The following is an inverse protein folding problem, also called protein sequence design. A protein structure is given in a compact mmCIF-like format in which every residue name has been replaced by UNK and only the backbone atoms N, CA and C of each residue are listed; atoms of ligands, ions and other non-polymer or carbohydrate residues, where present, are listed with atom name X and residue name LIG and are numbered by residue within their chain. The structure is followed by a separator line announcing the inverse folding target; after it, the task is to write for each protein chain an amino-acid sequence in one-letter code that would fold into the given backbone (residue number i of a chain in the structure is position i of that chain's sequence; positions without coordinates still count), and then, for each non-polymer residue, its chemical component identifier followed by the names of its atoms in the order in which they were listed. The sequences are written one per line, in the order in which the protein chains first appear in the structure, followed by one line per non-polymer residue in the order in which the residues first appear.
data_IF_662729931254
#
_entry.id   IF_662729931254
#
_cell.length_a   1.000
_cell.length_b   1.000
_cell.length_c   1.000
_cell.angle_alpha   90.00
_cell.angle_beta   90.00
_cell.angle_gamma   90.00
#
_symmetry.space_group_name_H-M   'P 1'
#
loop_
_entity.id
_entity.type
_entity.pdbx_description
1 polymer ?
#
# COMPACT_ATOMS: atom_id res chain seq x y z
N UNK A 1 -4.23 -5.48 -8.12
CA UNK A 1 -4.77 -4.41 -7.30
C UNK A 1 -6.01 -4.70 -6.81
N UNK A 2 -7.04 -5.88 -6.74
CA UNK A 2 -8.42 -6.03 -6.97
C UNK A 2 -8.98 -5.68 -5.33
N UNK A 3 -8.23 -5.85 -4.51
CA UNK A 3 -8.88 -5.42 -2.87
C UNK A 3 -8.42 -4.06 -2.52
N UNK A 4 -7.65 -2.89 -3.35
CA UNK A 4 -7.72 -1.63 -2.76
C UNK A 4 -8.96 -1.10 -3.01
N UNK A 5 -9.89 -0.48 -2.93
CA UNK A 5 -10.99 0.36 -2.69
C UNK A 5 -10.86 1.62 -3.42
N UNK A 6 -11.71 2.13 -4.03
CA UNK A 6 -11.75 3.17 -5.37
C UNK A 6 -10.10 3.15 -6.33
N UNK A 7 -9.51 2.10 -5.90
CA UNK A 7 -8.15 1.76 -6.85
C UNK A 7 -7.95 2.64 -8.29
N UNK A 8 -9.39 1.69 -8.81
CA UNK A 8 -10.19 1.42 -10.12
C UNK A 8 -9.90 3.60 -10.89
N UNK A 9 -10.84 3.99 -9.92
CA UNK A 9 -10.70 5.44 -10.14
C UNK A 9 -9.54 6.66 -10.38
N UNK A 10 -8.75 6.12 -9.44
CA UNK A 10 -7.75 7.02 -9.43
C UNK A 10 -6.57 6.28 -10.79
N UNK A 11 -6.42 4.70 -11.06
CA UNK A 11 -5.75 4.51 -12.23
C UNK A 11 -6.31 4.85 -13.47
N UNK A 12 -7.67 4.84 -13.34
CA UNK A 12 -8.14 5.59 -15.03
C UNK A 12 -7.86 6.66 -15.31
N UNK A 13 -7.48 7.60 -14.57
CA UNK A 13 -6.91 9.13 -14.83
C UNK A 13 -5.16 8.77 -15.53
N UNK A 14 -4.68 7.77 -14.74
CA UNK A 14 -3.51 7.10 -15.23
C UNK A 14 -3.04 6.60 -16.06
N UNK A 15 -3.94 5.59 -16.46
CA UNK A 15 -4.62 4.80 -18.08
C UNK A 15 -5.15 5.16 -19.11
N UNK A 16 -5.54 7.00 -18.81
CA UNK A 16 -5.41 8.09 -20.33
C UNK A 16 -4.27 8.49 -20.82
N UNK A 17 -3.21 8.60 -19.88
CA UNK A 17 -2.21 9.26 -19.90
C UNK A 17 -0.76 8.22 -20.66
N UNK A 18 -1.71 6.75 -20.64
CA UNK A 18 -0.73 6.02 -21.19
C UNK A 18 0.05 4.82 -20.08
N UNK A 19 0.98 3.68 -20.53
CA UNK A 19 1.36 3.13 -19.20
C UNK A 19 1.71 3.67 -18.10
N UNK A 20 1.94 3.35 -16.70
CA UNK A 20 2.37 3.79 -16.36
C UNK A 20 3.41 2.61 -14.64
N UNK A 21 4.53 3.35 -13.97
CA UNK A 21 4.62 2.19 -13.35
C UNK A 21 4.75 2.83 -11.69
N UNK A 22 5.24 1.71 -10.90
CA UNK A 22 4.70 2.58 -9.65
C UNK A 22 6.92 2.92 -9.55
N UNK A 23 7.43 3.94 -8.89
CA UNK A 23 8.81 3.89 -8.48
C UNK A 23 8.97 4.11 -7.56
N UNK A 24 8.69 4.83 -6.35
CA UNK A 24 9.03 5.02 -5.01
C UNK A 24 8.13 4.68 -3.96
N UNK A 25 8.47 4.09 -2.61
CA UNK A 25 7.33 4.80 -1.52
C UNK A 25 8.70 5.83 -0.99
N UNK A 26 7.45 6.93 -1.31
CA UNK A 26 8.32 8.35 -0.61
C UNK A 26 7.99 8.56 0.84
N UNK A 27 6.57 8.19 1.81
CA UNK A 27 5.99 8.60 2.63
C UNK A 27 5.17 7.17 3.62
N UNK A 28 5.45 7.39 4.95
CA UNK A 28 4.85 6.22 5.58
C UNK A 28 4.15 6.92 6.65
N UNK A 29 2.70 6.94 7.10
CA UNK A 29 2.46 7.51 8.08
C UNK A 29 1.69 6.58 8.82
N UNK A 30 2.38 5.91 10.41
CA UNK A 30 1.58 4.95 10.62
C UNK A 30 1.09 5.89 12.37
N UNK A 31 -0.45 5.73 12.37
CA UNK A 31 -1.22 6.68 13.42
C UNK A 31 -1.97 5.25 14.31
N UNK A 32 -1.75 5.74 15.65
CA UNK A 32 -2.49 4.92 16.64
C UNK A 32 -3.66 6.45 17.00
N UNK A 33 -5.09 5.89 17.04
CA UNK A 33 -6.08 6.61 17.71
C UNK A 33 -7.22 5.91 18.24
N UNK A 34 -8.07 6.67 19.07
CA UNK A 34 -9.10 5.77 19.83
C UNK A 34 -10.55 6.36 18.84
N UNK A 35 -11.44 5.24 19.01
CA UNK A 35 -12.69 5.24 18.48
C UNK A 35 -13.91 6.16 19.23
N UNK A 36 -15.05 6.32 19.11
CA UNK A 36 -15.52 6.78 20.08
C UNK A 36 -16.43 5.71 21.20
N UNK A 37 -15.69 4.44 21.01
CA UNK A 37 -16.29 3.70 22.03
C UNK A 37 -15.07 3.02 22.86
N UNK A 38 -13.91 4.25 23.00
CA UNK A 38 -12.49 4.21 23.10
C UNK A 38 -11.90 2.44 22.94
N UNK A 39 -11.96 2.30 21.70
CA UNK A 39 -11.37 1.00 21.12
C UNK A 39 -9.85 1.85 20.67
N UNK A 40 -8.70 0.74 20.61
CA UNK A 40 -7.84 1.65 19.66
C UNK A 40 -8.05 1.19 18.15
N UNK A 41 -7.73 2.08 17.60
CA UNK A 41 -7.49 2.42 15.78
C UNK A 41 -6.25 2.61 15.21
N UNK A 42 -5.77 2.00 14.39
CA UNK A 42 -4.51 1.64 13.92
C UNK A 42 -4.43 1.91 12.04
N UNK A 43 -3.71 3.22 11.67
CA UNK A 43 -4.03 2.86 10.49
C UNK A 43 -2.34 3.53 9.72
N UNK A 44 -2.52 2.94 8.58
CA UNK A 44 -1.07 3.47 7.43
C UNK A 44 -1.82 4.47 6.58
N UNK A 45 -0.51 5.03 6.14
CA UNK A 45 -1.07 5.98 5.34
C UNK A 45 0.48 5.25 4.11
N UNK A 46 0.52 5.21 3.55
CA UNK A 46 1.83 4.73 2.21
C UNK A 46 1.64 5.89 1.22
N UNK A 47 2.51 6.70 0.83
CA UNK A 47 2.36 7.51 -0.37
C UNK A 47 3.62 6.56 -1.64
N UNK A 48 3.45 6.88 -2.44
CA UNK A 48 3.65 6.58 -4.03
C UNK A 48 3.84 7.77 -4.55
N UNK A 49 5.50 7.15 -5.18
CA UNK A 49 5.37 7.87 -6.63
C UNK A 49 5.27 6.98 -7.84
N UNK A 50 4.73 7.55 -8.45
CA UNK A 50 4.03 6.67 -10.03
C UNK A 50 4.69 7.77 -11.00
N UNK A 51 4.98 7.13 -12.32
CA UNK A 51 5.78 7.53 -13.59
C UNK A 51 4.72 7.21 -14.40
N UNK A 52 4.36 8.05 -15.38
CA UNK A 52 3.96 7.69 -16.62
C UNK A 52 5.39 7.37 -17.85
N UNK A 53 5.64 6.14 -18.38
CA UNK A 53 6.62 6.07 -18.76
C UNK A 53 7.11 6.68 -19.90
N UNK A 54 6.22 7.08 -21.05
CA UNK A 54 6.49 7.91 -22.07
C UNK A 54 6.89 8.98 -21.83
N UNK A 55 6.02 9.98 -20.99
CA UNK A 55 5.90 11.42 -20.97
C UNK A 55 7.00 11.70 -19.58
N UNK A 56 7.25 10.38 -18.55
CA UNK A 56 7.87 11.12 -17.32
C UNK A 56 7.36 11.69 -16.09
N UNK A 57 5.84 11.98 -16.47
CA UNK A 57 5.04 12.65 -15.56
C UNK A 57 4.92 11.94 -14.33
N UNK A 58 5.15 12.34 -13.25
CA UNK A 58 5.14 11.86 -12.05
C UNK A 58 3.76 12.26 -11.69
N UNK A 59 2.93 11.46 -10.40
CA UNK A 59 1.87 11.22 -9.67
C UNK A 59 2.38 10.72 -8.07
N UNK A 60 1.78 11.29 -7.02
CA UNK A 60 1.78 11.20 -5.95
C UNK A 60 0.43 10.22 -5.76
N UNK A 61 0.77 8.65 -5.34
CA UNK A 61 -0.78 8.15 -4.46
C UNK A 61 -0.45 7.75 -3.28
N UNK A 62 -1.72 8.01 -2.46
CA UNK A 62 -1.97 7.69 -1.55
C UNK A 62 -2.79 6.88 -1.23
N UNK A 63 -2.40 5.74 -0.33
CA UNK A 63 -3.20 4.71 0.08
C UNK A 63 -3.44 4.55 1.74
N UNK A 64 -4.63 4.72 2.03
CA UNK A 64 -4.99 3.76 3.53
C UNK A 64 -4.93 2.32 3.67
N UNK A 65 -4.39 2.35 4.83
CA UNK A 65 -4.61 0.47 5.27
C UNK A 65 -5.02 0.52 6.98
N UNK A 66 -6.44 0.25 7.44
CA UNK A 66 -7.06 0.34 8.12
C UNK A 66 -7.09 -0.83 9.25
N UNK A 67 -7.29 -0.69 10.38
CA UNK A 67 -7.19 -1.47 11.77
C UNK A 67 -5.57 -2.85 11.34
N UNK A 68 -4.49 -1.31 11.34
CA UNK A 68 -3.04 -2.27 10.80
C UNK A 68 -3.07 -3.08 12.16
N UNK A 69 -2.34 -4.41 12.12
CA UNK A 69 -1.72 -5.09 13.03
C UNK A 69 -0.44 -5.53 12.64
N UNK A 70 0.44 -5.85 14.07
CA UNK A 70 1.45 -6.68 13.52
C UNK A 70 2.65 -5.55 12.31
N UNK A 71 2.94 -4.80 12.72
CA UNK A 71 3.33 -3.67 11.52
C UNK A 71 5.17 -3.95 12.12
N UNK A 72 5.69 -4.42 10.89
CA UNK A 72 7.24 -4.30 10.86
C UNK A 72 7.73 -3.40 9.81
N UNK A 73 8.59 -2.42 10.87
CA UNK A 73 8.81 -1.22 9.36
C UNK A 73 10.84 -1.35 9.81
N UNK A 74 11.66 -1.51 8.48
CA UNK A 74 12.67 -1.28 8.91
C UNK A 74 12.97 -0.07 7.90
N UNK A 75 14.76 0.48 8.24
CA UNK A 75 14.84 1.46 8.00
C UNK A 75 15.37 1.65 6.65
N UNK A 76 15.24 2.15 5.35
CA UNK A 76 15.61 1.79 4.19
C UNK A 76 16.01 3.37 3.48
N UNK A 77 16.63 3.99 2.53
CA UNK A 77 16.76 5.33 2.19
C UNK A 77 16.57 5.82 0.73
N UNK A 78 15.71 4.66 0.22
CA UNK A 78 15.85 4.73 -0.83
C UNK A 78 14.90 3.23 -1.63
N UNK A 79 13.15 3.52 -1.54
CA UNK A 79 12.38 1.81 -1.42
C UNK A 79 12.22 2.17 -2.86
N UNK A 80 12.91 1.31 -4.27
CA UNK A 80 12.40 1.47 -5.48
C UNK A 80 11.39 0.35 -5.39
N UNK A 81 9.85 0.51 -6.35
CA UNK A 81 9.65 -0.61 -6.16
C UNK A 81 9.72 -1.11 -7.28
N UNK A 82 10.00 -2.49 -7.66
CA UNK A 82 9.55 -3.18 -8.90
C UNK A 82 8.23 -2.88 -9.31
N UNK A 83 7.55 -3.45 -8.40
CA UNK A 83 5.58 -3.29 -8.80
C UNK A 83 5.36 -2.81 -7.46
N UNK A 84 3.85 -2.61 -7.77
CA UNK A 84 3.49 -2.38 -6.26
C UNK A 84 3.25 -3.37 -5.02
N UNK A 85 3.39 -2.64 -3.62
CA UNK A 85 2.89 -4.02 -2.74
C UNK A 85 2.21 -5.50 -2.70
N UNK A 86 2.57 -6.25 -2.31
CA UNK A 86 2.41 -7.66 -2.55
C UNK A 86 0.94 -7.21 -1.57
N UNK A 87 -0.18 -7.53 -1.64
CA UNK A 87 -1.54 -8.40 -1.35
C UNK A 87 -2.21 -9.57 -1.24
N UNK A 88 -1.77 -10.46 0.08
CA UNK A 88 -2.47 -11.83 0.12
C UNK A 88 -3.94 -11.09 0.87
N UNK A 89 -5.06 -11.95 0.09
CA UNK A 89 -6.27 -12.43 0.63
C UNK A 89 -6.49 -13.56 1.57
N UNK A 90 -6.43 -13.30 2.65
CA UNK A 90 -6.42 -14.18 3.62
C UNK A 90 -7.56 -14.75 4.20
N UNK A 91 -8.85 -14.60 3.57
CA UNK A 91 -10.14 -15.05 4.18
C UNK A 91 -10.49 -16.53 4.12
N UNK A 92 -9.70 -17.03 2.78
CA UNK A 92 -9.61 -18.53 2.50
C UNK A 92 -8.97 -19.61 3.85
N UNK A 93 -8.20 -18.82 4.71
CA UNK A 93 -7.23 -19.43 5.44
C UNK A 93 -7.97 -19.16 6.88
N UNK A 94 -9.61 -18.83 7.37
CA UNK A 94 -10.16 -18.89 8.45
C UNK A 94 -9.83 -17.79 9.64
N UNK A 95 -9.29 -16.95 9.07
CA UNK A 95 -8.58 -16.15 10.03
C UNK A 95 -9.59 -14.73 10.10
N UNK A 96 -9.26 -13.75 11.27
CA UNK A 96 -10.24 -12.96 11.26
C UNK A 96 -10.23 -12.07 10.99
N UNK A 97 -11.85 -11.37 10.27
CA UNK A 97 -11.75 -10.26 9.56
C UNK A 97 -11.08 -9.34 9.69
N UNK A 98 -10.45 -9.18 10.65
CA UNK A 98 -9.88 -7.93 11.39
C UNK A 98 -8.21 -8.01 10.66
N UNK A 99 -7.80 -9.13 10.72
CA UNK A 99 -6.77 -9.25 9.43
C UNK A 99 -6.56 -10.09 8.26
N UNK A 100 -7.82 -9.51 7.46
CA UNK A 100 -8.09 -10.09 6.22
C UNK A 100 -6.88 -9.97 5.04
N UNK A 101 -6.38 -8.58 4.95
CA UNK A 101 -5.29 -8.67 3.62
C UNK A 101 -3.72 -8.57 4.85
N UNK A 102 -2.74 -9.80 4.07
CA UNK A 102 -1.46 -9.63 4.64
C UNK A 102 -0.84 -8.54 3.77
N UNK A 103 -0.07 -7.31 3.71
CA UNK A 103 0.52 -6.20 3.03
C UNK A 103 2.40 -6.37 3.42
N UNK A 104 2.91 -6.75 2.31
CA UNK A 104 4.53 -6.52 2.25
C UNK A 104 5.15 -6.34 1.22
N UNK A 105 6.06 -6.20 1.22
CA UNK A 105 7.11 -5.54 0.02
C UNK A 105 7.63 -7.09 -0.34
N UNK A 106 7.89 -7.39 -1.72
CA UNK A 106 8.46 -8.73 -2.02
C UNK A 106 9.36 -7.66 -2.69
N UNK A 107 10.83 -8.11 -2.73
CA UNK A 107 12.30 -8.05 -3.20
C UNK A 107 13.53 -9.02 -3.14
N UNK A 108 13.02 -9.98 -3.25
CA UNK A 108 14.08 -10.82 -3.39
C UNK A 108 13.50 -12.53 -3.75
N UNK A 109 14.05 -13.21 -4.91
CA UNK A 109 14.07 -14.16 -5.17
C UNK A 109 13.53 -15.59 -4.32
N UNK A 110 12.35 -15.52 -4.67
CA UNK A 110 11.33 -16.11 -4.01
C UNK A 110 9.76 -16.00 -2.86
N UNK A 111 8.36 -16.29 -3.28
CA UNK A 111 7.62 -16.35 -2.39
C UNK A 111 8.53 -16.25 -0.44
N UNK A 112 8.68 -15.53 -0.09
CA UNK A 112 9.05 -15.03 1.52
C UNK A 112 10.60 -14.97 1.62
N UNK A 113 11.36 -14.48 0.60
CA UNK A 113 12.80 -14.26 0.21
C UNK A 113 13.33 -12.68 0.42
N UNK A 114 11.91 -11.38 0.61
CA UNK A 114 12.06 -10.08 0.14
C UNK A 114 12.53 -9.36 1.55
N UNK A 115 13.03 -7.91 1.02
CA UNK A 115 14.19 -7.00 2.01
C UNK A 115 13.35 -6.93 3.13
N UNK A 116 11.87 -7.62 3.51
CA UNK A 116 10.70 -7.20 4.76
C UNK A 116 11.05 -6.06 5.07
N UNK A 117 11.05 -4.99 4.22
CA UNK A 117 10.97 -3.51 4.67
C UNK A 117 9.90 -3.35 5.25
N UNK A 118 8.68 -3.33 4.99
CA UNK A 118 7.54 -3.45 5.68
C UNK A 118 6.40 -4.71 5.58
N UNK A 119 5.69 -5.15 6.78
CA UNK A 119 4.97 -5.97 6.54
C UNK A 119 3.97 -5.46 7.49
N UNK A 120 2.49 -6.05 7.67
CA UNK A 120 1.72 -6.05 8.29
C UNK A 120 0.41 -6.55 7.86
N UNK A 121 -0.62 -6.76 8.88
CA UNK A 121 -1.84 -7.12 8.46
C UNK A 121 -3.00 -5.89 8.59
N UNK A 122 -3.83 -6.30 7.92
CA UNK A 122 -4.76 -4.83 7.42
C UNK A 122 -6.28 -5.30 7.50
N UNK A 123 -7.25 -4.99 7.92
CA UNK A 123 -8.93 -5.20 7.66
C UNK A 123 -9.15 -4.91 6.18
N UNK A 124 -9.01 -3.96 5.59
CA UNK A 124 -9.06 -2.91 4.46
C UNK A 124 -8.31 -1.60 4.19
N UNK A 125 -8.13 -1.78 2.66
CA UNK A 125 -7.07 -0.63 1.58
C UNK A 125 -7.84 0.26 0.99
N UNK A 126 -7.67 1.50 1.06
CA UNK A 126 -8.62 2.14 -0.25
C UNK A 126 -7.23 3.00 -0.46
N UNK A 127 -7.42 3.69 -1.76
CA UNK A 127 -6.80 4.82 -2.67
C UNK A 127 -7.30 6.05 -2.08
N UNK A 128 -6.61 6.92 -1.66
CA UNK A 128 -7.29 8.23 -0.81
C UNK A 128 -7.03 9.32 -1.97
N UNK A 129 -6.03 9.84 -2.49
CA UNK A 129 -6.10 10.23 -3.23
C UNK A 129 -4.91 10.35 -4.64
N UNK A 130 -4.89 11.39 -5.65
CA UNK A 130 -4.06 11.28 -6.72
C UNK A 130 -3.66 12.43 -6.98
N UNK A 131 -2.41 13.05 -7.19
CA UNK A 131 -1.86 14.26 -7.22
C UNK A 131 -0.71 14.64 -8.09
N UNK A 132 -0.53 15.16 -9.25
CA UNK A 132 0.59 15.14 -9.99
C UNK A 132 1.60 15.87 -9.43
N UNK A 133 2.91 15.67 -9.31
CA UNK A 133 3.95 16.26 -8.40
C UNK A 133 5.30 16.90 -9.51
#
# INVERSE_FOLDING_TARGET
MKYINNYNIFTERLNVLGSWSYEEIVGIKYDIDIDYEGNYITTIDLVFFLSVIKTKQRFRLKVRYHNVSELSLRQVTNLYLTDSLIIHDKSEQGWDLNQRYHVHDDSGYGDNDGYNFINFHCSSIEAITLEEF
#
